data_IF_014296956868
#
_entry.id   IF_014296956868
#
_cell.length_a   1.000
_cell.length_b   1.000
_cell.length_c   1.000
_cell.angle_alpha   90.00
_cell.angle_beta   90.00
_cell.angle_gamma   90.00
#
_symmetry.space_group_name_H-M   'P 1'
#
loop_
_entity.id
_entity.type
_entity.pdbx_description
1 polymer ?
#
# COMPACT_ATOMS: atom_id res chain seq x y z
N UNK A 1 -20.96 -6.13 -6.90
CA UNK A 1 -19.89 -6.22 -5.64
C UNK A 1 -19.30 -5.42 -6.65
N UNK A 2 -18.49 -4.25 -5.66
CA UNK A 2 -17.19 -3.52 -6.82
C UNK A 2 -16.04 -3.32 -5.65
N UNK A 3 -15.32 -2.85 -6.00
CA UNK A 3 -14.39 -2.94 -5.47
C UNK A 3 -13.20 -2.28 -6.49
N UNK A 4 -12.49 -1.41 -6.55
CA UNK A 4 -11.05 -0.70 -7.13
C UNK A 4 -9.28 -0.60 -6.93
N UNK A 5 -8.76 -1.06 -7.59
CA UNK A 5 -7.41 -0.81 -7.36
C UNK A 5 -6.43 0.00 -8.87
N UNK A 6 -5.71 1.12 -8.91
CA UNK A 6 -5.01 1.24 -9.86
C UNK A 6 -3.98 0.26 -10.03
N UNK A 7 -3.99 0.21 -11.95
CA UNK A 7 -3.33 -0.73 -12.76
C UNK A 7 -2.19 -0.57 -12.62
N UNK A 8 -1.04 -1.54 -10.88
CA UNK A 8 -0.17 -1.62 -10.78
C UNK A 8 0.74 -2.41 -11.55
N UNK A 9 2.06 -1.79 -12.62
CA UNK A 9 2.78 -3.26 -13.16
C UNK A 9 2.65 -4.76 -12.16
N UNK A 10 2.69 -5.74 -13.10
CA UNK A 10 2.41 -7.19 -12.26
C UNK A 10 1.59 -7.33 -10.97
N UNK A 11 0.35 -6.29 -11.59
CA UNK A 11 -0.84 -6.38 -10.78
C UNK A 11 -0.98 -5.35 -9.74
N UNK A 12 0.23 -4.63 -9.52
CA UNK A 12 0.83 -4.09 -8.09
C UNK A 12 0.94 -4.59 -6.62
N UNK A 13 0.49 -4.28 -5.70
CA UNK A 13 0.61 -5.01 -4.26
C UNK A 13 -0.45 -6.17 -3.83
N UNK A 14 -0.37 -6.77 -3.20
CA UNK A 14 -0.87 -8.27 -2.64
C UNK A 14 -2.70 -7.93 -2.52
N UNK A 15 -2.78 -6.36 -1.96
CA UNK A 15 -4.24 -5.99 -1.61
C UNK A 15 -5.25 -5.75 -2.39
N UNK A 16 -4.46 -5.46 -3.90
CA UNK A 16 -5.08 -5.97 -4.92
C UNK A 16 -5.99 -6.87 -5.55
N UNK A 17 -5.23 -8.34 -4.95
CA UNK A 17 -5.64 -9.54 -5.00
C UNK A 17 -6.65 -9.41 -4.47
N UNK A 18 -6.40 -9.17 -3.01
CA UNK A 18 -7.38 -9.28 -1.90
C UNK A 18 -8.52 -8.62 -1.65
N UNK A 19 -8.70 -7.70 -2.70
CA UNK A 19 -10.12 -6.69 -2.64
C UNK A 19 -10.45 -7.38 -4.15
N UNK A 20 -9.63 -7.76 -5.32
CA UNK A 20 -10.85 -8.66 -5.88
C UNK A 20 -11.29 -10.65 -5.61
N UNK A 21 -10.36 -10.73 -4.54
CA UNK A 21 -10.80 -12.11 -3.97
C UNK A 21 -12.27 -11.74 -3.27
N UNK A 22 -12.20 -10.81 -2.06
CA UNK A 22 -13.65 -10.59 -1.82
C UNK A 22 -14.72 -9.93 -2.32
N UNK A 23 -14.57 -9.42 -3.70
CA UNK A 23 -15.59 -9.32 -4.04
C UNK A 23 -16.15 -9.95 -5.15
N UNK A 24 -15.26 -11.39 -4.83
CA UNK A 24 -15.74 -12.58 -5.85
C UNK A 24 -16.69 -13.54 -4.77
N UNK A 25 -15.91 -13.46 -3.65
CA UNK A 25 -16.38 -14.33 -2.35
C UNK A 25 -17.76 -13.51 -2.29
N UNK A 26 -18.21 -12.51 -2.01
CA UNK A 26 -19.28 -11.55 -1.64
C UNK A 26 -20.13 -11.84 -2.63
N UNK A 27 -19.73 -11.40 -3.43
CA UNK A 27 -20.38 -12.01 -5.05
C UNK A 27 -21.44 -13.18 -5.10
N UNK A 28 -20.44 -13.88 -4.47
CA UNK A 28 -20.99 -15.84 -4.71
C UNK A 28 -22.19 -15.85 -3.38
N UNK A 29 -21.53 -15.42 -2.37
CA UNK A 29 -22.08 -15.37 -1.10
C UNK A 29 -23.75 -15.04 -1.07
N UNK A 30 -23.88 -13.65 -1.41
CA UNK A 30 -25.00 -12.76 -2.11
C UNK A 30 -26.11 -14.03 -2.89
N UNK A 31 -25.24 -14.42 -4.13
CA UNK A 31 -25.79 -15.53 -4.78
C UNK A 31 -26.08 -16.57 -4.52
N UNK A 32 -25.70 -17.17 -3.29
CA UNK A 32 -26.23 -18.28 -2.44
C UNK A 32 -27.67 -17.93 -1.76
N UNK A 33 -27.93 -16.59 -1.42
CA UNK A 33 -28.85 -16.22 -0.78
C UNK A 33 -29.66 -15.73 -1.31
N UNK A 34 -29.89 -15.75 -2.61
CA UNK A 34 -30.47 -15.55 -3.83
C UNK A 34 -30.49 -14.36 -5.07
N UNK A 35 -29.38 -13.56 -4.27
CA UNK A 35 -29.37 -11.93 -5.06
C UNK A 35 -28.80 -12.45 -6.26
N UNK A 36 -29.16 -12.00 -7.15
CA UNK A 36 -28.11 -12.00 -8.73
C UNK A 36 -26.85 -10.99 -8.14
N UNK A 37 -25.85 -11.07 -8.11
CA UNK A 37 -24.57 -10.59 -8.19
C UNK A 37 -23.30 -11.11 -9.00
N UNK A 38 -22.92 -10.05 -8.87
CA UNK A 38 -21.22 -10.31 -10.01
C UNK A 38 -20.25 -9.13 -9.36
N UNK A 39 -19.36 -10.12 -9.14
CA UNK A 39 -17.98 -9.09 -8.41
C UNK A 39 -17.08 -8.33 -9.97
N UNK A 40 -17.13 -6.70 -9.94
CA UNK A 40 -16.96 -6.35 -10.45
C UNK A 40 -15.28 -5.25 -10.01
N UNK A 41 -14.19 -5.26 -10.67
CA UNK A 41 -12.88 -4.61 -10.20
C UNK A 41 -12.99 -3.24 -10.84
N UNK A 42 -13.23 -2.55 -10.48
CA UNK A 42 -12.76 -1.30 -11.42
C UNK A 42 -11.22 -0.25 -11.68
N UNK A 43 -11.05 -0.46 -12.43
CA UNK A 43 -9.68 0.27 -12.79
C UNK A 43 -9.56 1.85 -12.85
N UNK A 44 -9.22 2.69 -11.82
CA UNK A 44 -9.05 3.92 -12.05
C UNK A 44 -8.53 4.43 -13.25
N UNK A 45 -8.22 3.97 -14.44
CA UNK A 45 -7.35 3.93 -15.44
C UNK A 45 -7.68 5.86 -16.09
N UNK A 46 -8.13 6.90 -15.26
CA UNK A 46 -8.33 7.99 -15.35
C UNK A 46 -7.34 8.70 -14.64
N UNK A 47 -6.75 8.39 -13.28
CA UNK A 47 -5.72 8.44 -12.37
C UNK A 47 -4.49 8.78 -13.18
N UNK A 48 -3.44 9.55 -12.72
CA UNK A 48 -2.37 10.07 -13.72
C UNK A 48 -1.36 9.81 -12.81
N UNK A 49 -1.10 9.14 -11.40
CA UNK A 49 -0.14 9.02 -10.48
C UNK A 49 0.96 7.65 -11.54
N UNK A 50 1.12 7.66 -12.14
CA UNK A 50 1.85 6.86 -12.91
C UNK A 50 3.63 6.50 -11.63
N UNK A 51 3.65 6.91 -10.46
CA UNK A 51 4.78 6.56 -9.52
C UNK A 51 3.93 5.91 -8.82
N UNK A 52 2.92 5.65 -8.06
CA UNK A 52 2.00 4.45 -7.38
C UNK A 52 1.66 3.57 -7.97
N UNK A 53 1.95 3.44 -9.75
CA UNK A 53 1.96 2.09 -10.55
C UNK A 53 2.68 1.18 -10.98
N UNK A 54 4.04 2.44 -11.23
CA UNK A 54 5.58 1.64 -11.98
C UNK A 54 6.26 0.60 -11.04
N UNK A 55 6.05 0.48 -9.96
CA UNK A 55 6.68 -0.34 -9.19
C UNK A 55 6.27 -1.47 -8.52
N UNK A 56 6.82 -2.80 -7.57
CA UNK A 56 6.46 -3.49 -7.01
C UNK A 56 7.64 -3.93 -6.11
N UNK A 57 6.99 -4.47 -4.92
CA UNK A 57 8.09 -5.00 -4.24
C UNK A 57 7.81 -6.59 -4.23
N UNK A 58 9.05 -6.90 -4.43
CA UNK A 58 8.77 -8.28 -4.91
C UNK A 58 10.04 -9.68 -3.25
N UNK A 59 9.35 -10.33 -3.09
CA UNK A 59 10.04 -10.92 -2.07
C UNK A 59 11.36 -11.94 -2.73
N UNK A 60 12.26 -12.08 -2.46
CA UNK A 60 13.60 -12.66 -3.28
C UNK A 60 13.74 -13.92 -2.74
N UNK A 61 14.81 -14.65 -3.49
CA UNK A 61 15.09 -15.74 -3.20
C UNK A 61 15.24 -16.19 -2.00
N UNK A 62 16.40 -14.89 -1.56
CA UNK A 62 16.76 -15.33 0.38
C UNK A 62 15.74 -14.63 1.14
N UNK A 63 14.46 -14.24 0.97
CA UNK A 63 14.22 -13.78 1.38
C UNK A 63 13.25 -12.42 1.96
N UNK A 64 14.14 -11.64 1.10
CA UNK A 64 14.66 -10.05 1.49
C UNK A 64 13.56 -9.24 0.28
N UNK A 65 13.06 -7.88 0.40
CA UNK A 65 12.32 -7.49 -0.29
C UNK A 65 13.57 -6.75 -1.44
N UNK A 66 13.28 -6.95 -2.79
CA UNK A 66 13.44 -6.42 -4.03
C UNK A 66 12.25 -5.73 -4.69
N UNK A 67 12.88 -4.58 -4.84
CA UNK A 67 12.15 -3.82 -5.87
C UNK A 67 12.75 -3.95 -7.52
N UNK A 68 11.42 -4.00 -7.85
CA UNK A 68 11.41 -4.39 -9.75
C UNK A 68 10.68 -2.69 -10.10
N UNK A 69 10.83 -2.15 -11.09
CA UNK A 69 10.14 -1.49 -11.56
C UNK A 69 10.44 -0.82 -13.32
N UNK A 70 9.50 -0.04 -13.93
CA UNK A 70 9.82 0.51 -15.10
C UNK A 70 10.11 1.88 -14.91
N UNK A 71 10.88 2.53 -16.26
CA UNK A 71 11.31 3.65 -16.30
C UNK A 71 10.27 4.54 -16.27
N UNK A 72 10.30 5.81 -15.23
CA UNK A 72 9.34 7.06 -15.38
C UNK A 72 8.75 7.50 -16.56
N UNK A 73 7.56 7.42 -16.53
CA UNK A 73 7.03 8.02 -17.73
C UNK A 73 5.74 8.90 -17.46
N UNK A 74 5.55 9.48 -16.19
CA UNK A 74 4.58 10.66 -15.57
C UNK A 74 4.76 11.80 -16.31
N UNK A 75 3.75 11.69 -16.98
CA UNK A 75 3.24 12.70 -18.20
C UNK A 75 2.25 13.75 -17.60
N UNK A 76 1.71 13.45 -16.17
CA UNK A 76 0.57 13.73 -16.14
C UNK A 76 -1.04 13.30 -16.75
N UNK A 77 -0.30 12.74 -17.83
CA UNK A 77 -1.74 12.33 -18.63
C UNK A 77 -2.52 10.94 -17.74
N UNK A 78 -3.63 10.63 -17.54
CA UNK A 78 -4.32 9.56 -17.22
C UNK A 78 -3.49 8.29 -17.94
N UNK A 79 -3.35 7.02 -16.84
CA UNK A 79 -2.66 5.81 -17.13
C UNK A 79 -3.02 5.06 -18.13
N UNK A 80 -4.18 5.39 -18.53
CA UNK A 80 -4.81 4.73 -19.87
C UNK A 80 -4.04 5.08 -20.88
N UNK A 81 -3.69 6.91 -21.02
CA UNK A 81 -3.00 7.13 -22.49
C UNK A 81 -0.97 7.08 -22.15
N UNK A 82 -0.96 6.80 -21.08
CA UNK A 82 0.24 6.25 -20.90
C UNK A 82 0.85 4.85 -21.86
N UNK A 83 1.60 4.92 -22.57
CA UNK A 83 1.97 4.01 -23.48
C UNK A 83 2.78 2.53 -22.99
N UNK A 84 2.50 1.25 -22.96
CA UNK A 84 3.18 0.14 -22.35
C UNK A 84 3.75 -0.63 -23.56
N UNK A 85 5.03 -1.12 -23.73
CA UNK A 85 6.11 -1.26 -24.44
C UNK A 85 6.58 -2.85 -24.05
N UNK A 86 6.37 -3.55 -25.35
CA UNK A 86 6.66 -5.50 -24.48
C UNK A 86 8.18 -5.30 -24.40
N UNK A 87 8.81 -4.80 -24.45
CA UNK A 87 10.25 -4.42 -24.05
C UNK A 87 10.19 -3.99 -22.49
N UNK A 88 9.46 -2.78 -22.01
CA UNK A 88 9.44 -2.84 -20.55
C UNK A 88 8.60 -4.08 -19.94
N UNK A 89 7.60 -4.33 -20.66
CA UNK A 89 7.03 -6.12 -19.79
C UNK A 89 7.86 -7.14 -19.62
N UNK A 90 9.23 -7.27 -20.61
CA UNK A 90 10.30 -8.08 -20.97
C UNK A 90 11.14 -7.97 -20.19
N UNK A 91 11.53 -6.64 -19.58
CA UNK A 91 12.60 -6.02 -18.84
C UNK A 91 12.12 -6.28 -17.07
N UNK A 92 10.80 -5.80 -17.14
CA UNK A 92 10.01 -6.58 -15.61
C UNK A 92 10.20 -8.40 -15.50
N UNK A 93 9.50 -8.78 -16.17
CA UNK A 93 9.78 -10.46 -16.08
C UNK A 93 11.01 -10.83 -15.88
N UNK A 94 11.97 -10.51 -16.82
CA UNK A 94 13.59 -10.81 -16.59
C UNK A 94 13.90 -10.95 -15.10
N UNK A 95 13.81 -9.68 -14.59
CA UNK A 95 14.21 -8.71 -12.98
C UNK A 95 13.17 -10.17 -12.25
N UNK A 96 11.82 -10.03 -12.40
CA UNK A 96 11.39 -11.20 -11.40
C UNK A 96 11.84 -12.42 -11.83
N UNK A 97 12.03 -13.17 -12.71
CA UNK A 97 12.85 -14.30 -13.06
C UNK A 97 14.07 -14.64 -12.49
N UNK A 98 15.04 -13.40 -12.24
CA UNK A 98 15.99 -13.25 -11.31
C UNK A 98 16.02 -13.63 -10.20
N UNK A 99 15.24 -12.76 -9.56
CA UNK A 99 15.02 -12.79 -8.46
C UNK A 99 14.00 -13.99 -7.30
N UNK A 100 13.33 -14.46 -8.20
CA UNK A 100 12.58 -15.71 -7.70
C UNK A 100 13.16 -17.03 -8.20
N UNK A 101 13.12 -17.83 -7.18
CA UNK A 101 13.48 -19.24 -6.83
C UNK A 101 13.30 -20.39 -8.18
N UNK A 102 14.15 -21.15 -8.60
CA UNK A 102 13.66 -21.91 -9.87
C UNK A 102 12.37 -23.18 -9.36
N UNK A 103 11.53 -22.98 -9.39
CA UNK A 103 10.56 -24.36 -9.37
C UNK A 103 9.46 -24.44 -10.42
N UNK A 104 9.01 -26.07 -10.56
CA UNK A 104 8.18 -26.09 -11.94
C UNK A 104 6.97 -25.58 -12.40
N UNK A 105 6.94 -24.39 -11.77
CA UNK A 105 5.82 -23.19 -11.50
C UNK A 105 6.53 -22.57 -12.55
N UNK A 106 7.24 -22.19 -12.12
CA UNK A 106 7.94 -20.66 -12.59
C UNK A 106 7.57 -21.08 -14.24
N UNK A 107 8.33 -21.19 -15.19
CA UNK A 107 8.47 -21.58 -16.32
C UNK A 107 7.02 -21.28 -17.25
N UNK A 108 5.71 -21.93 -16.63
CA UNK A 108 4.21 -21.33 -17.28
C UNK A 108 4.15 -19.92 -16.32
N UNK A 109 4.40 -19.71 -15.36
CA UNK A 109 4.02 -18.46 -14.60
C UNK A 109 4.75 -16.93 -15.75
N UNK A 110 5.82 -17.42 -16.09
CA UNK A 110 6.33 -15.92 -16.49
C UNK A 110 6.09 -16.46 -18.32
N UNK A 111 5.72 -17.31 -19.34
CA UNK A 111 4.75 -17.50 -20.23
C UNK A 111 3.44 -16.76 -19.88
N UNK A 112 3.49 -16.86 -19.00
CA UNK A 112 1.62 -16.44 -18.82
C UNK A 112 1.99 -15.04 -18.81
N UNK A 113 2.75 -14.44 -17.83
CA UNK A 113 3.40 -13.11 -18.05
C UNK A 113 3.57 -11.69 -19.66
N UNK A 114 4.59 -13.17 -20.16
CA UNK A 114 5.12 -12.70 -21.32
C UNK A 114 3.62 -12.43 -22.39
N UNK A 115 3.08 -13.92 -22.55
CA UNK A 115 2.06 -13.62 -23.22
C UNK A 115 0.87 -12.56 -22.74
N UNK A 116 0.50 -12.20 -21.92
CA UNK A 116 -0.12 -10.75 -21.50
C UNK A 116 0.20 -9.32 -22.03
N UNK A 117 2.01 -9.37 -21.80
CA UNK A 117 2.54 -8.16 -22.05
C UNK A 117 2.62 -8.27 -23.17
N UNK A 118 2.49 -8.68 -24.17
CA UNK A 118 2.70 -9.16 -25.69
C UNK A 118 1.67 -8.52 -26.50
N UNK A 119 0.19 -8.72 -26.09
CA UNK A 119 -1.32 -8.13 -26.14
C UNK A 119 -1.49 -6.98 -25.20
N UNK A 120 -0.55 -6.49 -25.15
CA UNK A 120 -0.82 -5.30 -24.36
C UNK A 120 -0.17 -3.80 -24.90
N UNK A 121 -0.97 -2.79 -25.05
CA UNK A 121 -0.90 -1.78 -25.26
C UNK A 121 -0.58 -0.26 -24.35
N UNK A 122 -1.32 -0.57 -23.21
CA UNK A 122 -0.93 0.23 -22.08
C UNK A 122 -0.91 -0.61 -21.06
N UNK A 123 -0.86 -0.36 -19.45
CA UNK A 123 -0.64 -0.65 -18.30
C UNK A 123 -1.79 -0.85 -17.56
N UNK A 124 -3.05 -0.60 -18.52
CA UNK A 124 -3.97 -0.48 -18.05
C UNK A 124 -4.89 -1.91 -18.65
N UNK A 125 -3.93 -2.51 -19.67
CA UNK A 125 -4.68 -3.30 -20.25
C UNK A 125 -3.53 -4.29 -19.85
N UNK A 126 -2.80 -4.81 -19.89
CA UNK A 126 -1.59 -5.89 -19.52
C UNK A 126 -2.43 -5.94 -17.52
N UNK A 127 -2.45 -4.63 -17.04
CA UNK A 127 -2.68 -5.58 -15.56
C UNK A 127 -4.49 -6.40 -15.89
N UNK A 128 -5.71 -5.76 -16.78
CA UNK A 128 -6.51 -6.33 -17.09
C UNK A 128 -6.38 -7.71 -17.38
N UNK A 129 -5.49 -8.20 -18.31
CA UNK A 129 -5.25 -9.48 -18.47
C UNK A 129 -4.90 -10.06 -17.67
N UNK A 130 -3.74 -9.76 -16.56
CA UNK A 130 -3.66 -10.57 -15.53
C UNK A 130 -4.08 -10.62 -14.71
N UNK A 131 -4.96 -9.59 -14.37
CA UNK A 131 -6.22 -10.04 -13.70
C UNK A 131 -6.92 -10.79 -14.06
N UNK A 132 -7.66 -10.93 -15.02
CA UNK A 132 -8.23 -11.70 -15.68
C UNK A 132 -8.05 -13.35 -15.65
N UNK A 133 -6.98 -13.77 -16.06
CA UNK A 133 -5.66 -14.89 -15.41
C UNK A 133 -6.12 -15.60 -14.40
N UNK A 134 -5.42 -14.37 -13.46
CA UNK A 134 -5.61 -15.07 -12.15
C UNK A 134 -7.09 -15.87 -11.77
N UNK A 135 -7.73 -14.43 -11.94
CA UNK A 135 -9.06 -14.80 -11.36
C UNK A 135 -9.68 -16.03 -12.91
N UNK A 136 -9.38 -16.42 -13.58
CA UNK A 136 -10.30 -17.16 -14.47
C UNK A 136 -11.27 -18.41 -13.59
N UNK A 137 -12.42 -18.20 -14.62
CA UNK A 137 -13.77 -19.09 -14.11
C UNK A 137 -14.55 -18.31 -12.19
N UNK A 138 -14.27 -16.95 -12.19
CA UNK A 138 -15.22 -16.66 -10.89
C UNK A 138 -15.64 -15.43 -11.61
N UNK A 139 -16.04 -15.13 -12.79
CA UNK A 139 -16.84 -14.47 -13.19
C UNK A 139 -16.65 -13.01 -12.89
N UNK A 140 -15.67 -12.44 -12.39
CA UNK A 140 -14.45 -11.19 -12.05
C UNK A 140 -14.94 -10.30 -13.50
N UNK A 141 -15.72 -9.35 -13.34
CA UNK A 141 -15.96 -8.37 -14.26
C UNK A 141 -14.81 -7.33 -14.32
N UNK A 142 -13.66 -6.78 -15.30
CA UNK A 142 -12.67 -5.64 -15.37
C UNK A 142 -13.77 -4.43 -15.51
N UNK A 143 -13.36 -3.31 -14.86
CA UNK A 143 -14.11 -2.34 -15.36
C UNK A 143 -13.38 -1.48 -15.83
N UNK A 144 -12.93 -0.41 -16.77
CA UNK A 144 -12.81 0.86 -17.30
C UNK A 144 -13.22 1.51 -17.61
N UNK A 145 -13.25 2.65 -16.54
CA UNK A 145 -14.50 3.98 -16.87
C UNK A 145 -14.03 4.78 -17.42
N UNK A 146 -12.76 4.47 -18.83
CA UNK A 146 -12.67 5.19 -20.08
C UNK A 146 -12.95 4.80 -21.29
N UNK A 147 -13.80 3.63 -20.86
CA UNK A 147 -14.60 2.89 -22.24
C UNK A 147 -15.52 4.08 -23.25
N UNK A 148 -14.93 4.94 -23.93
CA UNK A 148 -16.22 5.81 -24.65
C UNK A 148 -17.49 5.57 -24.66
N UNK A 149 -17.98 4.55 -24.87
CA UNK A 149 -19.62 4.24 -24.42
C UNK A 149 -19.52 4.41 -23.21
N UNK A 150 -18.98 3.49 -22.14
CA UNK A 150 -19.55 3.61 -20.95
C UNK A 150 -19.55 4.79 -20.54
N UNK A 151 -18.48 5.93 -20.83
CA UNK A 151 -18.19 7.25 -20.52
C UNK A 151 -19.30 8.09 -20.86
N UNK A 152 -20.06 8.14 -21.38
CA UNK A 152 -21.42 8.70 -22.55
C UNK A 152 -22.38 8.43 -20.75
N UNK A 153 -22.49 7.52 -20.62
CA UNK A 153 -23.51 7.95 -18.90
C UNK A 153 -23.25 8.26 -17.61
N UNK A 154 -21.67 9.07 -17.41
CA UNK A 154 -21.24 9.88 -16.48
C UNK A 154 -21.72 11.37 -17.32
N UNK A 155 -21.78 11.49 -18.28
CA UNK A 155 -21.72 12.92 -18.64
C UNK A 155 -22.46 13.65 -17.88
N UNK A 156 -23.51 13.47 -17.51
CA UNK A 156 -24.72 14.82 -16.99
C UNK A 156 -24.52 14.83 -15.37
N UNK A 157 -23.77 14.10 -14.95
CA UNK A 157 -23.34 13.69 -13.40
C UNK A 157 -22.04 14.57 -13.03
N UNK A 158 -21.27 14.42 -14.17
CA UNK A 158 -19.84 15.31 -14.09
C UNK A 158 -20.10 16.56 -14.67
N UNK A 159 -21.39 16.79 -15.56
CA UNK A 159 -21.35 18.08 -15.68
C UNK A 159 -22.23 19.16 -14.63
N UNK A 160 -22.56 18.20 -13.70
CA UNK A 160 -23.33 18.88 -13.06
C UNK A 160 -22.81 19.20 -11.83
N UNK A 161 -21.40 18.18 -11.63
CA UNK A 161 -20.51 18.71 -10.89
C UNK A 161 -19.77 19.65 -10.91
N UNK A 162 -19.18 19.68 -11.99
CA UNK A 162 -19.01 21.86 -12.67
C UNK A 162 -20.33 22.82 -11.89
N UNK A 163 -20.93 22.80 -12.20
CA UNK A 163 -22.23 23.57 -12.45
C UNK A 163 -22.70 23.67 -10.86
N UNK A 164 -22.73 22.67 -9.79
CA UNK A 164 -23.20 22.78 -8.32
C UNK A 164 -21.96 22.75 -7.45
N UNK A 165 -20.48 23.30 -7.90
CA UNK A 165 -19.06 23.24 -7.37
C UNK A 165 -19.87 24.13 -5.61
N UNK A 166 -20.00 25.07 -5.66
CA UNK A 166 -20.13 25.41 -4.45
C UNK A 166 -21.00 24.86 -3.61
N UNK A 167 -22.35 24.36 -4.02
CA UNK A 167 -22.76 23.62 -3.20
C UNK A 167 -22.57 22.13 -2.19
N UNK A 168 -21.60 21.52 -3.39
CA UNK A 168 -20.36 20.60 -2.96
C UNK A 168 -19.47 21.02 -2.50
N UNK A 169 -19.28 22.16 -2.29
CA UNK A 169 -18.09 22.41 -1.73
C UNK A 169 -18.69 22.66 -0.23
N UNK A 170 -19.78 23.76 0.19
CA UNK A 170 -20.59 23.80 1.27
C UNK A 170 -20.93 22.37 1.99
N UNK A 171 -21.11 21.40 0.90
CA UNK A 171 -21.52 20.22 1.51
C UNK A 171 -20.67 19.53 2.53
N UNK A 172 -19.82 19.59 1.71
CA UNK A 172 -18.45 18.80 2.00
C UNK A 172 -17.98 19.35 3.42
N UNK A 173 -17.46 20.76 3.60
CA UNK A 173 -17.06 21.83 4.62
C UNK A 173 -17.65 21.46 5.99
N UNK A 174 -19.06 21.19 5.83
CA UNK A 174 -19.86 21.15 6.81
C UNK A 174 -19.88 19.88 7.13
N UNK A 175 -19.57 18.33 6.41
CA UNK A 175 -19.38 17.08 6.65
C UNK A 175 -17.54 17.18 7.48
N UNK A 176 -16.70 17.33 7.05
CA UNK A 176 -15.59 17.48 7.61
C UNK A 176 -15.35 18.31 8.83
N UNK A 177 -15.83 19.22 9.12
CA UNK A 177 -16.36 19.62 10.60
C UNK A 177 -16.81 18.78 11.58
N UNK A 178 -17.75 18.34 11.12
CA UNK A 178 -18.59 16.86 12.08
C UNK A 178 -17.65 15.96 12.76
N UNK A 179 -16.89 15.61 11.43
CA UNK A 179 -15.63 14.45 11.29
C UNK A 179 -14.63 14.77 12.40
N UNK A 180 -14.48 16.01 12.44
CA UNK A 180 -13.04 16.69 13.64
C UNK A 180 -14.18 16.61 14.98
N UNK A 181 -15.25 17.27 14.88
CA UNK A 181 -15.60 17.00 15.76
C UNK A 181 -15.93 16.31 16.78
N UNK A 182 -15.70 15.14 15.99
CA UNK A 182 -16.27 13.66 16.72
C UNK A 182 -14.59 13.34 16.75
N UNK A 183 -13.68 13.53 16.75
CA UNK A 183 -12.27 13.15 17.06
C UNK A 183 -11.63 12.23 15.69
N UNK A 184 -12.47 12.38 14.20
CA UNK A 184 -12.24 12.01 13.05
C UNK A 184 -11.24 12.51 12.75
N UNK A 185 -10.39 11.78 11.67
CA UNK A 185 -9.29 13.21 10.69
C UNK A 185 -10.03 12.91 9.36
N UNK A 186 -10.11 14.35 8.52
CA UNK A 186 -10.41 14.31 7.13
C UNK A 186 -9.47 13.78 6.28
N UNK A 187 -9.76 12.72 5.71
CA UNK A 187 -8.67 12.01 4.64
C UNK A 187 -8.08 12.86 3.45
N UNK A 188 -9.11 13.47 2.75
CA UNK A 188 -8.97 14.00 1.41
C UNK A 188 -8.93 16.02 2.09
N UNK A 189 -7.87 16.24 2.07
CA UNK A 189 -7.78 17.76 1.86
C UNK A 189 -8.49 18.31 0.43
N UNK A 190 -8.50 19.41 0.23
CA UNK A 190 -9.39 20.34 -0.82
C UNK A 190 -9.14 21.17 -0.60
N UNK A 191 -8.76 21.72 -2.05
CA UNK A 191 -9.11 23.67 -2.45
C UNK A 191 -10.64 24.16 -2.42
N UNK A 192 -10.60 25.23 -1.84
CA UNK A 192 -11.89 26.16 -1.62
C UNK A 192 -12.47 26.31 -3.04
N UNK A 193 -11.61 26.42 -4.28
CA UNK A 193 -12.07 26.98 -5.72
C UNK A 193 -12.57 25.78 -6.63
N UNK A 194 -12.19 23.97 -5.85
CA UNK A 194 -12.12 23.42 -7.05
C UNK A 194 -13.46 22.73 -6.97
N UNK A 195 -13.49 22.36 -7.85
CA UNK A 195 -14.87 21.75 -8.99
C UNK A 195 -14.89 20.29 -8.23
N UNK A 196 -13.60 19.65 -8.05
CA UNK A 196 -13.78 18.43 -7.56
C UNK A 196 -14.01 17.44 -9.18
N UNK A 197 -13.43 18.02 -10.16
CA UNK A 197 -13.47 17.58 -11.44
C UNK A 197 -12.38 17.96 -12.31
N UNK A 198 -11.53 17.08 -13.09
CA UNK A 198 -10.57 17.23 -14.08
C UNK A 198 -10.39 17.22 -15.35
N UNK A 199 -9.89 17.94 -16.10
CA UNK A 199 -9.61 17.93 -17.62
C UNK A 199 -8.54 17.48 -17.99
N UNK A 200 -8.53 16.53 -18.99
CA UNK A 200 -7.64 15.86 -19.77
C UNK A 200 -7.03 16.34 -20.82
N UNK A 201 -5.65 17.38 -21.00
CA UNK A 201 -5.46 18.56 -21.81
C UNK A 201 -4.41 18.19 -22.22
N UNK A 202 -3.56 18.23 -23.36
CA UNK A 202 -2.57 17.84 -24.01
C UNK A 202 -1.03 17.51 -23.29
N UNK A 203 -1.21 18.78 -22.32
CA UNK A 203 -0.31 18.61 -20.96
C UNK A 203 -0.42 18.39 -20.04
N UNK A 204 -1.46 17.33 -19.92
CA UNK A 204 -1.58 16.30 -18.57
C UNK A 204 -2.90 16.72 -18.11
N UNK A 205 -3.29 15.91 -17.25
CA UNK A 205 -4.47 15.87 -16.10
C UNK A 205 -4.45 17.51 -15.53
N UNK A 206 -5.83 18.25 -15.76
CA UNK A 206 -5.48 19.49 -14.83
C UNK A 206 -6.44 19.50 -14.12
N UNK A 207 -6.38 20.31 -13.11
CA UNK A 207 -7.62 20.29 -11.89
C UNK A 207 -8.32 21.23 -12.13
N UNK A 208 -9.14 21.75 -12.21
CA UNK A 208 -10.77 22.09 -12.83
C UNK A 208 -11.39 23.16 -11.62
N UNK A 209 -10.87 24.62 -11.41
CA UNK A 209 -11.15 25.55 -10.41
C UNK A 209 -12.32 26.61 -10.98
N UNK A 210 -13.25 27.01 -9.97
CA UNK A 210 -14.12 28.20 -10.33
C UNK A 210 -13.25 29.60 -10.05
N UNK A 211 -13.28 30.35 -10.73
CA UNK A 211 -13.23 31.72 -10.45
C UNK A 211 -14.43 32.66 -10.92
N UNK A 212 -15.22 33.42 -10.23
CA UNK A 212 -15.82 33.64 -10.23
C UNK A 212 -17.13 33.78 -11.49
N UNK A 213 -17.67 32.88 -11.44
CA UNK A 213 -17.77 31.50 -12.93
C UNK A 213 -17.29 31.86 -14.06
N UNK A 214 -15.99 31.93 -13.87
CA UNK A 214 -15.02 31.16 -15.15
C UNK A 214 -14.35 29.76 -14.44
N UNK A 215 -14.11 28.84 -15.00
CA UNK A 215 -13.81 27.59 -14.85
C UNK A 215 -12.11 27.93 -15.75
N UNK A 216 -11.42 27.55 -14.47
CA UNK A 216 -9.71 28.04 -15.22
C UNK A 216 -9.25 26.49 -14.96
N UNK A 217 -8.49 26.13 -15.56
CA UNK A 217 -7.24 25.03 -14.64
C UNK A 217 -6.09 25.42 -13.71
N UNK A 218 -5.72 24.80 -12.83
CA UNK A 218 -4.49 25.05 -11.75
C UNK A 218 -3.36 25.88 -12.40
N UNK A 219 -3.17 25.39 -13.64
CA UNK A 219 -2.36 26.05 -14.34
C UNK A 219 -2.34 27.78 -14.67
N UNK A 220 -3.81 27.82 -15.11
CA UNK A 220 -4.28 29.50 -15.07
C UNK A 220 -4.71 29.52 -16.59
N UNK A 221 -4.94 28.09 -17.25
CA UNK A 221 -5.87 28.08 -18.58
C UNK A 221 -7.28 28.30 -18.74
N UNK A 222 -7.93 29.37 -18.71
CA UNK A 222 -9.32 29.69 -19.10
C UNK A 222 -10.32 28.83 -20.02
N UNK A 223 -11.51 28.06 -19.43
CA UNK A 223 -12.00 27.12 -20.37
C UNK A 223 -13.27 27.45 -20.42
N UNK A 224 -14.10 28.49 -20.52
CA UNK A 224 -14.92 29.43 -20.73
C UNK A 224 -15.51 29.57 -19.09
N UNK A 225 -17.06 30.07 -19.50
CA UNK A 225 -18.24 29.79 -18.69
C UNK A 225 -18.43 29.00 -18.11
N UNK A 226 -18.98 28.27 -17.18
CA UNK A 226 -18.97 26.95 -16.06
C UNK A 226 -20.28 26.90 -16.61
N UNK A 227 -21.23 27.23 -16.93
CA UNK A 227 -22.40 26.44 -17.77
C UNK A 227 -21.98 26.28 -19.68
N UNK A 228 -21.40 26.95 -19.80
CA UNK A 228 -20.62 26.36 -21.46
C UNK A 228 -19.53 25.13 -21.35
N UNK A 229 -18.57 25.33 -20.48
CA UNK A 229 -17.83 23.71 -19.98
C UNK A 229 -18.90 22.91 -19.28
N UNK A 230 -19.58 23.03 -18.93
CA UNK A 230 -20.80 21.69 -18.40
C UNK A 230 -21.61 21.42 -19.49
N UNK A 231 -21.23 22.05 -20.59
CA UNK A 231 -21.90 21.18 -21.66
C UNK A 231 -20.90 20.78 -22.28
N UNK A 232 -20.00 21.06 -22.51
CA UNK A 232 -18.55 20.47 -23.12
C UNK A 232 -18.22 19.08 -22.45
N UNK A 233 -18.50 19.17 -21.15
CA UNK A 233 -18.19 17.98 -20.32
C UNK A 233 -19.54 16.89 -20.48
N UNK A 234 -20.46 17.09 -20.85
CA UNK A 234 -21.41 16.47 -20.84
C UNK A 234 -21.23 15.94 -22.18
N UNK A 235 -20.98 16.57 -23.00
CA UNK A 235 -21.14 15.94 -24.86
C UNK A 235 -19.88 15.24 -24.83
N UNK A 236 -18.80 15.45 -24.26
CA UNK A 236 -17.47 14.98 -24.14
C UNK A 236 -16.85 14.38 -23.06
N UNK A 237 -17.50 13.43 -22.14
CA UNK A 237 -16.92 13.13 -20.68
C UNK A 237 -15.69 12.34 -20.54
N UNK A 238 -15.24 11.93 -22.06
CA UNK A 238 -14.11 11.33 -21.90
C UNK A 238 -13.18 12.23 -22.06
N UNK A 239 -13.03 13.49 -22.07
CA UNK A 239 -12.05 14.32 -21.58
C UNK A 239 -11.87 14.60 -20.57
N UNK A 240 -12.47 14.57 -19.60
CA UNK A 240 -12.88 15.10 -18.23
C UNK A 240 -13.23 13.68 -17.10
N UNK A 241 -12.86 14.01 -15.52
CA UNK A 241 -12.76 12.80 -14.89
C UNK A 241 -13.45 13.16 -13.30
N UNK A 242 -13.40 12.32 -12.70
CA UNK A 242 -13.80 13.10 -11.55
C UNK A 242 -12.49 13.10 -10.40
N UNK A 243 -12.68 14.10 -9.43
CA UNK A 243 -11.80 13.61 -8.41
C UNK A 243 -11.73 12.11 -7.48
N UNK A 244 -11.04 12.66 -6.38
CA UNK A 244 -11.24 11.36 -5.41
C UNK A 244 -12.49 11.01 -4.73
N UNK A 245 -13.15 12.26 -4.18
CA UNK A 245 -14.51 12.04 -3.37
C UNK A 245 -16.02 11.74 -4.78
N UNK A 246 -15.61 12.34 -5.82
CA UNK A 246 -16.71 12.47 -6.84
C UNK A 246 -16.69 10.99 -7.55
N UNK A 247 -15.17 10.61 -7.61
CA UNK A 247 -15.57 8.96 -8.61
C UNK A 247 -15.99 7.86 -7.62
N UNK A 248 -16.76 7.96 -6.52
CA UNK A 248 -17.86 7.06 -6.14
C UNK A 248 -18.96 7.61 -6.58
N UNK A 249 -19.28 8.15 -6.72
CA UNK A 249 -20.84 8.91 -7.71
C UNK A 249 -20.98 8.52 -8.74
N UNK A 250 -19.76 9.00 -9.65
CA UNK A 250 -19.90 8.14 -11.07
C UNK A 250 -19.85 6.50 -11.15
N UNK A 251 -19.57 5.94 -10.03
CA UNK A 251 -19.66 4.81 -10.54
C UNK A 251 -21.13 3.75 -10.20
N UNK A 252 -21.46 4.76 -8.81
CA UNK A 252 -22.78 4.29 -8.63
C UNK A 252 -24.09 4.77 -9.76
N UNK A 253 -23.42 5.64 -10.58
CA UNK A 253 -24.27 6.64 -11.52
C UNK A 253 -24.15 5.66 -12.85
N UNK A 254 -22.63 4.60 -12.91
CA UNK A 254 -22.94 3.85 -14.19
C UNK A 254 -23.18 1.93 -13.46
N UNK A 255 -22.87 1.99 -12.59
CA UNK A 255 -23.17 0.70 -11.70
C UNK A 255 -24.38 0.76 -10.95
N UNK A 256 -25.31 -0.58 -10.66
CA UNK A 256 -26.25 -1.06 -9.79
C UNK A 256 -25.61 -1.12 -8.55
N UNK A 257 -24.74 -0.78 -8.23
CA UNK A 257 -23.94 -1.46 -6.69
C UNK A 257 -24.32 -1.40 -5.67
N UNK A 258 -24.53 -2.82 -5.26
CA UNK A 258 -25.21 -3.09 -3.79
C UNK A 258 -24.14 -2.88 -2.98
N UNK A 259 -22.89 -3.68 -2.57
CA UNK A 259 -21.48 -3.52 -1.72
C UNK A 259 -20.18 -2.62 -2.74
N UNK A 260 -19.36 -1.86 -1.74
CA UNK A 260 -18.53 -1.44 -3.06
C UNK A 260 -17.31 -2.28 -1.09
N UNK A 261 -16.20 -2.89 -2.01
CA UNK A 261 -15.40 -3.78 -1.03
C UNK A 261 -14.21 -2.75 -0.81
N UNK A 262 -13.98 -2.04 0.09
CA UNK A 262 -12.92 -0.64 0.64
C UNK A 262 -11.97 -0.81 1.28
N UNK A 263 -10.82 -0.95 1.28
CA UNK A 263 -9.51 -0.44 1.74
C UNK A 263 -9.92 1.03 3.06
N UNK A 264 -8.70 1.01 4.05
CA UNK A 264 -9.10 1.40 4.94
C UNK A 264 -8.92 3.06 4.50
N UNK A 265 -8.09 3.81 3.74
CA UNK A 265 -8.17 5.08 3.22
C UNK A 265 -9.28 5.30 2.53
N UNK A 266 -9.84 3.78 1.96
CA UNK A 266 -11.35 4.58 1.21
C UNK A 266 -12.63 4.55 2.15
N UNK A 267 -12.62 3.34 3.37
CA UNK A 267 -13.26 4.00 4.28
C UNK A 267 -13.84 5.31 4.93
N UNK A 268 -12.53 5.68 5.08
CA UNK A 268 -12.05 7.06 5.88
C UNK A 268 -12.86 8.67 4.53
N UNK A 269 -12.22 8.54 3.62
CA UNK A 269 -12.92 9.34 2.50
C UNK A 269 -14.24 8.84 2.04
N UNK A 270 -15.08 7.64 2.24
CA UNK A 270 -16.26 7.56 2.23
C UNK A 270 -17.04 8.35 3.14
N UNK A 271 -16.71 8.68 4.10
CA UNK A 271 -17.60 9.21 5.46
C UNK A 271 -17.57 10.55 5.20
N UNK A 272 -16.49 11.37 4.31
CA UNK A 272 -16.35 12.68 3.91
C UNK A 272 -17.74 12.90 2.90
N UNK A 273 -17.54 12.07 1.61
CA UNK A 273 -18.22 12.46 0.79
C UNK A 273 -19.86 11.81 0.55
N UNK A 274 -20.26 11.30 1.94
CA UNK A 274 -21.57 10.75 1.97
C UNK A 274 -22.89 11.99 1.95
N UNK A 275 -23.01 12.80 2.22
CA UNK A 275 -23.31 14.17 1.88
C UNK A 275 -23.55 14.40 0.73
N UNK A 276 -22.96 14.13 -0.54
CA UNK A 276 -22.79 13.75 -1.97
C UNK A 276 -24.01 12.68 -2.66
N UNK A 277 -24.15 11.87 -1.86
CA UNK A 277 -24.57 10.44 -2.22
C UNK A 277 -26.50 11.46 -2.41
N UNK A 278 -27.01 11.85 -1.15
CA UNK A 278 -28.43 12.52 -0.84
C UNK A 278 -28.55 13.64 -1.70
N UNK A 279 -27.60 14.45 -1.70
CA UNK A 279 -27.72 15.39 -2.86
C UNK A 279 -27.72 15.48 -4.58
N UNK A 280 -27.01 14.28 -4.95
CA UNK A 280 -27.01 13.41 -6.12
C UNK A 280 -28.16 12.73 -6.44
N UNK A 281 -28.89 12.28 -5.23
CA UNK A 281 -30.68 11.43 -5.07
C UNK A 281 -29.95 10.19 -5.41
N UNK A 282 -28.44 9.55 -5.06
CA UNK A 282 -27.99 8.46 -5.54
C UNK A 282 -27.93 7.42 -4.00
N UNK A 283 -28.16 6.11 -4.02
CA UNK A 283 -27.68 5.10 -2.70
C UNK A 283 -26.88 4.97 -2.29
N UNK A 284 -25.78 5.18 -1.24
CA UNK A 284 -24.84 4.98 -1.36
C UNK A 284 -24.50 3.30 -1.10
N UNK A 285 -23.36 2.44 -1.60
CA UNK A 285 -22.95 1.28 -1.71
C UNK A 285 -22.88 0.65 -0.17
N UNK A 286 -23.44 -0.59 0.44
CA UNK A 286 -23.08 -1.02 1.45
C UNK A 286 -21.32 -0.92 1.27
N UNK A 287 -20.73 -0.32 2.32
CA UNK A 287 -19.43 -0.06 2.29
C UNK A 287 -18.85 -1.48 3.42
N UNK A 288 -18.17 -2.22 2.62
CA UNK A 288 -17.47 -3.70 3.06
C UNK A 288 -16.26 -3.51 3.65
N UNK A 289 -15.61 -3.19 4.24
CA UNK A 289 -14.26 -3.76 4.97
C UNK A 289 -13.56 -4.39 3.93
N UNK A 290 -12.92 -4.66 2.96
CA UNK A 290 -11.92 -5.70 2.99
C UNK A 290 -10.91 -6.18 4.44
N UNK A 291 -10.80 -7.83 4.31
CA UNK A 291 -10.33 -8.50 5.28
C UNK A 291 -8.91 -7.95 4.46
N UNK A 292 -7.84 -7.79 5.92
CA UNK A 292 -6.43 -8.18 5.85
C UNK A 292 -5.93 -8.60 6.02
N UNK A 293 -4.69 -9.63 5.10
CA UNK A 293 -4.22 -10.69 4.92
C UNK A 293 -2.47 -10.45 5.08
N UNK A 294 -2.08 -11.15 6.30
CA UNK A 294 -0.40 -11.99 6.27
C UNK A 294 -0.75 -12.88 5.51
N UNK A 295 0.13 -13.33 4.34
CA UNK A 295 0.51 -14.45 4.27
C UNK A 295 1.47 -15.17 4.92
N UNK A 296 1.19 -16.92 5.20
CA UNK A 296 2.19 -17.21 6.20
C UNK A 296 3.12 -18.26 5.66
N UNK A 297 4.48 -18.59 4.77
CA UNK A 297 5.08 -19.44 4.36
C UNK A 297 5.93 -20.46 4.88
N UNK A 298 5.57 -21.79 4.65
CA UNK A 298 6.13 -22.81 5.39
C UNK A 298 7.75 -22.44 6.08
N UNK A 299 8.25 -21.38 5.38
CA UNK A 299 9.71 -21.02 6.22
C UNK A 299 8.98 -20.22 7.17
N UNK A 300 8.57 -19.22 7.30
CA UNK A 300 7.94 -18.55 8.02
C UNK A 300 7.36 -19.60 9.26
N UNK A 301 6.77 -19.93 9.34
CA UNK A 301 6.04 -21.36 10.30
C UNK A 301 7.11 -22.25 11.01
N UNK A 302 7.99 -22.43 10.71
CA UNK A 302 9.57 -23.65 10.58
C UNK A 302 9.73 -22.48 11.94
N UNK A 303 10.31 -20.79 11.67
CA UNK A 303 10.62 -20.15 12.54
C UNK A 303 10.20 -19.31 13.50
N UNK A 304 8.88 -19.19 13.25
CA UNK A 304 7.61 -19.67 14.42
C UNK A 304 7.90 -20.41 14.91
N UNK A 305 7.87 -21.73 15.03
CA UNK A 305 7.84 -22.98 15.93
C UNK A 305 9.13 -22.68 16.68
N UNK A 306 10.00 -22.89 15.74
CA UNK A 306 11.66 -22.83 16.20
C UNK A 306 11.70 -21.59 16.98
N UNK A 307 11.21 -20.76 17.49
CA UNK A 307 11.57 -19.66 18.59
C UNK A 307 10.29 -19.25 19.16
N UNK A 308 9.57 -20.03 19.59
CA UNK A 308 8.46 -20.21 19.88
C UNK A 308 7.07 -19.23 19.98
N UNK A 309 7.53 -18.58 18.37
CA UNK A 309 6.68 -17.48 18.28
C UNK A 309 4.90 -17.49 18.10
N UNK A 310 4.34 -16.39 18.75
CA UNK A 310 2.79 -16.17 18.47
C UNK A 310 2.62 -15.77 17.30
N UNK A 311 1.55 -15.65 16.51
CA UNK A 311 0.76 -14.73 15.81
C UNK A 311 1.30 -13.22 15.83
N UNK A 312 1.07 -12.73 16.82
CA UNK A 312 1.47 -11.05 17.57
C UNK A 312 2.30 -10.79 17.59
N UNK A 313 3.08 -11.54 18.22
CA UNK A 313 5.04 -11.30 18.25
C UNK A 313 5.27 -11.06 16.81
N UNK A 314 4.81 -11.69 15.77
CA UNK A 314 5.13 -11.31 14.44
C UNK A 314 4.97 -9.89 13.97
N UNK A 315 4.49 -8.86 14.70
CA UNK A 315 4.25 -7.25 14.29
C UNK A 315 5.18 -6.86 15.55
N UNK A 316 5.96 -7.08 16.31
CA UNK A 316 7.04 -6.63 17.24
C UNK A 316 8.14 -7.57 17.50
N UNK A 317 8.67 -7.57 16.04
CA UNK A 317 10.02 -8.54 16.08
C UNK A 317 11.13 -8.00 16.04
N UNK A 318 11.24 -6.64 16.39
CA UNK A 318 12.36 -6.05 16.99
C UNK A 318 12.15 -6.52 18.78
N UNK A 319 11.23 -6.11 19.44
CA UNK A 319 10.78 -6.70 20.72
C UNK A 319 11.34 -7.80 21.05
N UNK A 320 10.69 -8.79 20.42
CA UNK A 320 10.86 -10.56 20.27
C UNK A 320 12.82 -10.76 20.15
N UNK A 321 13.24 -9.79 19.11
CA UNK A 321 14.90 -9.64 19.09
C UNK A 321 16.02 -9.86 20.20
N UNK A 322 14.94 -8.74 20.71
CA UNK A 322 15.79 -7.93 22.44
C UNK A 322 15.46 -8.61 23.09
N UNK A 323 14.74 -9.19 23.55
CA UNK A 323 14.43 -10.88 24.58
C UNK A 323 15.21 -11.56 24.63
N UNK A 324 15.10 -12.40 23.02
CA UNK A 324 15.98 -13.46 22.77
C UNK A 324 17.93 -13.05 22.83
N UNK A 325 17.93 -11.82 22.22
CA UNK A 325 19.97 -11.54 22.82
C UNK A 325 19.74 -11.52 24.61
N UNK A 326 18.77 -10.94 25.05
CA UNK A 326 18.74 -11.04 26.39
C UNK A 326 19.02 -12.50 27.35
N UNK A 327 17.98 -12.72 26.69
CA UNK A 327 17.94 -14.77 27.11
C UNK A 327 19.82 -15.22 26.60
N UNK A 328 20.16 -14.97 25.87
CA UNK A 328 21.53 -15.56 25.20
C UNK A 328 22.25 -15.24 26.10
N UNK A 329 22.54 -13.95 27.11
CA UNK A 329 23.93 -13.70 27.56
C UNK A 329 23.85 -12.20 27.72
N UNK A 330 23.30 -11.31 26.76
CA UNK A 330 22.99 -9.92 26.67
C UNK A 330 22.94 -9.30 28.22
N UNK A 331 21.87 -9.90 28.86
CA UNK A 331 21.67 -9.28 30.76
C UNK A 331 22.67 -9.71 31.42
N UNK A 332 23.07 -10.67 31.64
CA UNK A 332 24.33 -11.14 32.22
C UNK A 332 25.90 -10.32 32.22
N UNK A 333 25.90 -10.32 30.41
CA UNK A 333 27.42 -9.25 30.12
C UNK A 333 26.96 -7.84 30.54
N UNK A 334 25.50 -7.38 30.36
CA UNK A 334 25.16 -5.67 30.78
C UNK A 334 25.63 -5.40 32.58
N UNK A 335 24.85 -6.56 33.06
CA UNK A 335 25.20 -6.72 34.43
C UNK A 335 26.91 -6.13 34.98
N UNK A 336 27.68 -7.16 34.34
CA UNK A 336 28.93 -7.63 35.00
C UNK A 336 29.54 -6.20 34.31
N UNK A 337 29.41 -5.51 32.97
CA UNK A 337 29.93 -4.18 32.69
C UNK A 337 29.26 -3.36 33.72
N UNK A 338 28.21 -2.92 33.87
CA UNK A 338 27.59 -2.13 34.99
C UNK A 338 28.40 -2.49 36.25
N UNK A 339 29.10 -3.69 36.46
CA UNK A 339 29.64 -3.61 37.78
C UNK A 339 30.91 -3.14 38.06
N UNK A 340 31.62 -3.53 36.61
CA UNK A 340 33.21 -2.90 36.57
C UNK A 340 33.19 -1.33 36.50
N UNK A 341 31.93 -0.88 35.78
CA UNK A 341 31.97 0.57 35.50
C UNK A 341 31.73 1.35 36.91
N UNK A 342 31.10 0.54 37.59
CA UNK A 342 30.70 1.30 39.49
C UNK A 342 32.35 1.23 39.74
N UNK A 343 32.88 0.01 39.67
CA UNK A 343 34.06 -0.52 40.31
C UNK A 343 35.00 0.99 40.68
N UNK A 344 35.39 0.68 38.52
CA UNK A 344 36.43 1.65 38.07
C UNK A 344 36.13 3.48 38.89
N UNK A 345 34.73 3.65 39.00
CA UNK A 345 34.11 4.70 38.96
C UNK A 345 34.38 5.27 40.70
N UNK A 346 34.65 4.49 41.61
CA UNK A 346 34.69 4.76 43.04
C UNK A 346 35.94 4.51 43.38
N UNK A 347 37.13 3.57 42.57
CA UNK A 347 38.75 3.45 42.82
C UNK A 347 38.98 4.98 42.66
N UNK A 348 38.67 5.43 41.16
CA UNK A 348 39.16 6.46 40.58
C UNK A 348 38.79 7.92 41.83
N UNK A 349 37.73 7.59 42.10
CA UNK A 349 36.71 8.96 42.80
C UNK A 349 37.82 8.83 44.29
N UNK A 350 37.56 8.22 44.95
CA UNK A 350 39.05 7.84 45.99
C UNK A 350 40.46 8.47 45.67
N UNK A 351 40.52 7.65 44.50
CA UNK A 351 41.98 8.21 44.58
C UNK A 351 42.34 9.73 44.28
N UNK A 352 41.39 10.19 43.24
CA UNK A 352 41.13 11.67 43.15
C UNK A 352 40.56 12.51 44.55
N UNK A 353 40.16 12.10 45.38
CA UNK A 353 40.38 12.78 46.78
C UNK A 353 41.54 12.56 47.36
N UNK A 354 42.40 11.34 47.70
CA UNK A 354 43.82 11.77 48.10
C UNK A 354 44.62 12.84 47.20
N UNK A 355 44.47 12.51 45.40
CA UNK A 355 45.60 13.49 44.95
C UNK A 355 45.28 14.94 45.15
N UNK A 356 43.97 15.29 45.47
CA UNK A 356 43.53 16.83 45.75
C UNK A 356 44.10 17.21 46.69
N UNK A 357 45.00 16.27 47.77
CA UNK A 357 45.49 16.93 48.94
C UNK A 357 46.82 17.33 48.60
N UNK A 358 47.60 17.03 47.45
CA UNK A 358 49.00 17.04 47.36
C UNK A 358 48.78 17.96 46.32
N UNK A 359 48.04 18.19 45.22
CA UNK A 359 48.05 19.30 44.06
C UNK A 359 46.71 19.57 43.63
N UNK A 360 45.66 20.88 43.86
CA UNK A 360 44.32 20.87 43.68
C UNK A 360 44.10 20.46 42.07
N UNK A 361 45.59 20.66 40.89
CA UNK A 361 45.19 20.49 39.84
C UNK A 361 45.57 19.02 39.28
N UNK A 362 45.79 17.89 40.38
CA UNK A 362 45.88 16.52 40.47
C UNK A 362 44.10 15.82 40.17
N UNK A 363 43.31 16.72 40.73
CA UNK A 363 41.87 16.12 41.00
C UNK A 363 41.52 16.36 39.38
N UNK A 364 41.47 17.61 38.39
CA UNK A 364 40.99 17.69 37.26
C UNK A 364 41.82 17.02 36.10
N UNK A 365 42.86 16.14 36.33
CA UNK A 365 43.87 15.67 35.76
C UNK A 365 43.00 13.81 35.75
N UNK A 366 43.12 13.40 37.04
CA UNK A 366 41.96 12.03 37.45
C UNK A 366 40.78 12.01 37.02
N UNK A 367 39.93 13.26 36.85
CA UNK A 367 38.88 12.74 36.26
C UNK A 367 38.81 12.80 34.24
N UNK A 368 39.86 13.57 34.04
CA UNK A 368 39.77 13.82 32.40
C UNK A 368 40.73 11.65 32.19
N UNK A 369 41.26 11.53 32.77
CA UNK A 369 41.77 9.96 32.81
C UNK A 369 40.40 9.03 32.90
N UNK A 370 39.78 9.31 34.21
CA UNK A 370 38.77 8.47 34.39
C UNK A 370 37.71 8.47 32.81
N UNK A 371 37.63 9.82 32.36
CA UNK A 371 36.80 9.89 31.11
C UNK A 371 37.55 8.77 30.08
N UNK A 372 38.82 8.59 30.07
CA UNK A 372 39.72 7.96 28.76
C UNK A 372 39.32 6.48 28.97
N UNK A 373 39.42 5.92 30.55
CA UNK A 373 39.10 4.85 31.15
C UNK A 373 37.74 4.07 30.33
N UNK A 374 37.10 4.87 31.18
CA UNK A 374 35.60 4.66 30.87
C UNK A 374 35.39 4.94 29.39
N UNK A 375 36.05 5.22 28.36
CA UNK A 375 36.03 4.89 26.51
C UNK A 375 36.23 3.68 26.21
N UNK A 376 37.56 3.57 26.99
CA UNK A 376 38.34 1.50 26.63
C UNK A 376 37.10 0.54 27.42
N UNK A 377 36.34 0.81 28.64
CA UNK A 377 35.23 0.03 29.21
C UNK A 377 34.65 0.14 27.79
N UNK A 378 33.66 1.29 27.51
CA UNK A 378 32.82 1.43 26.55
C UNK A 378 33.14 0.61 25.45
N UNK A 379 34.09 0.91 24.98
CA UNK A 379 35.15 0.21 23.00
C UNK A 379 34.61 -1.93 23.75
N UNK A 380 34.93 -2.28 24.62
CA UNK A 380 35.16 -3.60 25.16
C UNK A 380 33.70 -4.03 25.17
N UNK A 381 32.52 -3.23 25.90
CA UNK A 381 31.12 -3.40 25.69
C UNK A 381 30.83 -3.83 24.70
N UNK A 382 30.97 -2.58 23.48
CA UNK A 382 30.83 -2.35 22.20
C UNK A 382 31.04 -3.96 21.92
N UNK A 383 32.29 -4.46 21.84
CA UNK A 383 32.84 -5.40 20.89
C UNK A 383 32.27 -6.62 21.60
N UNK A 384 32.04 -6.72 23.21
CA UNK A 384 31.51 -8.00 23.03
C UNK A 384 30.01 -8.19 23.09
N UNK A 385 28.91 -7.53 23.09
CA UNK A 385 27.72 -7.00 21.64
C UNK A 385 28.11 -7.40 20.69
N UNK A 386 28.57 -6.60 19.87
CA UNK A 386 29.04 -7.09 18.52
C UNK A 386 29.69 -9.06 18.65
N UNK A 387 30.62 -9.53 19.38
CA UNK A 387 30.52 -10.67 19.25
C UNK A 387 29.45 -11.50 19.85
N UNK A 388 28.82 -11.44 20.75
CA UNK A 388 27.32 -11.82 21.34
C UNK A 388 26.24 -12.29 19.84
N UNK A 389 26.37 -10.70 19.09
CA UNK A 389 25.62 -10.94 17.73
C UNK A 389 25.87 -12.00 17.25
N UNK A 390 26.94 -11.78 16.62
CA UNK A 390 27.85 -13.16 15.63
C UNK A 390 27.31 -14.23 16.15
N UNK A 391 27.62 -14.33 17.46
CA UNK A 391 27.64 -15.71 17.73
C UNK A 391 25.62 -16.73 17.42
N UNK A 392 25.62 -15.32 17.18
CA UNK A 392 23.57 -15.18 17.11
C UNK A 392 23.27 -15.17 15.64
N UNK A 393 23.96 -15.01 15.27
CA UNK A 393 23.63 -14.87 13.37
C UNK A 393 22.85 -15.14 12.35
N UNK A 394 22.73 -16.50 13.12
CA UNK A 394 21.93 -17.07 12.38
C UNK A 394 20.39 -16.96 12.91
N UNK A 395 20.02 -16.73 13.99
CA UNK A 395 19.07 -16.42 14.91
C UNK A 395 18.51 -14.96 14.18
N UNK A 396 19.33 -14.06 14.28
CA UNK A 396 18.74 -12.67 13.77
C UNK A 396 18.57 -12.80 12.28
N UNK A 397 19.54 -13.14 11.48
CA UNK A 397 19.03 -13.65 10.04
C UNK A 397 17.95 -14.16 10.09
N UNK A 398 17.24 -15.16 10.62
CA UNK A 398 15.74 -15.63 10.85
C UNK A 398 14.99 -14.60 11.05
N UNK A 399 15.03 -13.47 12.10
CA UNK A 399 14.23 -12.83 12.90
C UNK A 399 14.03 -11.68 11.47
N UNK A 400 14.89 -11.47 10.91
CA UNK A 400 14.93 -10.14 9.73
C UNK A 400 14.12 -10.76 8.89
N UNK A 401 14.32 -11.71 8.41
CA UNK A 401 13.55 -12.72 7.19
C UNK A 401 12.18 -12.63 7.66
N UNK A 402 11.89 -12.91 8.88
CA UNK A 402 10.59 -12.98 9.44
C UNK A 402 10.02 -11.56 9.38
N UNK A 403 10.50 -10.43 9.84
CA UNK A 403 10.30 -9.33 9.59
C UNK A 403 10.12 -9.14 8.14
N UNK A 404 10.71 -8.88 7.79
CA UNK A 404 11.02 -8.54 6.13
C UNK A 404 9.92 -9.06 5.17
N UNK A 405 9.07 -10.16 5.97
CA UNK A 405 8.32 -11.32 5.32
C UNK A 405 6.76 -10.52 5.52
N UNK A 406 6.78 -9.92 6.84
CA UNK A 406 5.42 -9.47 7.55
C UNK A 406 5.11 -8.02 7.29
N UNK A 407 6.07 -7.30 7.16
CA UNK A 407 6.35 -6.04 7.58
C UNK A 407 7.51 -5.22 6.83
N UNK A 408 7.72 -5.64 5.61
CA UNK A 408 8.50 -4.96 4.14
C UNK A 408 8.64 -3.91 4.57
N UNK A 409 10.06 -2.92 5.48
CA UNK A 409 10.45 -2.13 5.56
C UNK A 409 9.16 -0.84 6.81
N UNK A 410 9.11 -1.86 7.71
CA UNK A 410 8.04 -1.64 8.41
C UNK A 410 6.38 -1.11 8.42
N UNK A 411 6.01 -1.69 6.74
CA UNK A 411 4.71 -1.72 6.39
C UNK A 411 4.00 -2.75 6.14
N UNK A 412 2.65 -3.20 6.54
CA UNK A 412 2.23 -4.55 5.95
C UNK A 412 2.88 -5.22 5.00
N UNK A 413 2.37 -6.41 4.77
CA UNK A 413 2.92 -7.25 3.50
C UNK A 413 1.70 -7.19 2.37
N UNK A 414 0.60 -7.09 2.85
CA UNK A 414 -0.47 -6.91 2.13
C UNK A 414 -0.15 -5.42 0.60
N UNK A 415 0.62 -4.37 1.26
CA UNK A 415 1.13 -3.37 0.51
C UNK A 415 2.12 -3.17 0.02
N UNK A 416 3.24 -4.27 -0.08
CA UNK A 416 4.02 -4.07 -0.84
C UNK A 416 4.54 -5.41 -1.40
N UNK A 417 4.53 -6.01 -1.01
CA UNK A 417 4.46 -7.25 -1.78
C UNK A 417 3.74 -7.71 -3.19
N UNK A 418 4.30 -8.42 -3.93
CA UNK A 418 2.67 -8.62 -5.18
C UNK A 418 3.16 -10.31 -5.04
N UNK A 419 2.06 -10.54 -5.88
CA UNK A 419 1.51 -12.03 -6.05
C UNK A 419 2.33 -12.80 -6.35
N UNK A 420 2.91 -12.59 -7.79
CA UNK A 420 3.89 -13.86 -8.25
C UNK A 420 5.04 -14.44 -7.63
N UNK A 421 5.92 -13.64 -7.07
CA UNK A 421 6.76 -14.67 -6.42
C UNK A 421 5.87 -15.43 -5.46
N UNK A 422 4.66 -15.71 -4.93
CA UNK A 422 3.83 -16.55 -4.49
C UNK A 422 3.84 -17.50 -5.13
N UNK A 423 3.00 -17.20 -6.62
CA UNK A 423 2.82 -17.94 -7.47
C UNK A 423 4.04 -19.14 -7.98
N UNK A 424 4.94 -18.08 -8.23
CA UNK A 424 6.06 -18.76 -8.28
C UNK A 424 6.63 -20.15 -7.45
N UNK A 425 6.12 -19.99 -6.59
CA UNK A 425 6.77 -20.65 -5.60
C UNK A 425 5.43 -21.67 -5.16
N UNK A 426 4.82 -21.25 -5.02
CA UNK A 426 2.91 -22.46 -4.49
C UNK A 426 2.61 -22.76 -6.06
N UNK A 427 2.66 -22.47 -6.80
CA UNK A 427 2.13 -22.36 -8.18
C UNK A 427 0.26 -22.21 -8.31
N UNK A 428 -0.37 -22.51 -9.05
CA UNK A 428 -1.71 -21.82 -9.19
C UNK A 428 -2.65 -22.72 -8.52
N UNK A 429 -2.19 -23.68 -7.61
CA UNK A 429 -3.49 -23.98 -6.33
C UNK A 429 -3.41 -23.50 -5.36
N UNK A 430 -2.28 -22.39 -5.12
CA UNK A 430 -2.27 -21.32 -4.33
C UNK A 430 -3.73 -20.19 -4.67
N UNK A 431 -3.38 -19.97 -5.52
CA UNK A 431 -4.31 -18.66 -6.05
C UNK A 431 -5.81 -19.54 -6.18
N UNK A 432 -6.01 -20.83 -6.15
CA UNK A 432 -7.29 -21.62 -6.35
C UNK A 432 -7.73 -21.41 -4.59
N UNK A 433 -6.69 -22.03 -3.57
CA UNK A 433 -6.87 -21.57 -2.23
C UNK A 433 -7.33 -20.80 -1.88
N UNK A 434 -6.37 -19.34 -2.27
CA UNK A 434 -7.04 -18.42 -1.95
C UNK A 434 -8.27 -17.46 -2.19
N UNK A 435 -8.58 -17.63 -3.66
CA UNK A 435 -10.24 -17.42 -4.03
C UNK A 435 -11.12 -18.34 -3.75
N UNK A 436 -10.87 -19.26 -2.83
CA UNK A 436 -11.90 -20.55 -2.49
C UNK A 436 -11.94 -20.17 -0.97
N UNK A 437 -10.94 -20.02 -0.07
CA UNK A 437 -10.82 -19.40 1.06
C UNK A 437 -10.80 -18.57 1.79
N UNK A 438 -10.57 -17.22 1.06
CA UNK A 438 -10.81 -16.09 1.51
C UNK A 438 -11.93 -15.90 2.33
N UNK A 439 -11.12 -15.11 3.08
CA UNK A 439 -11.91 -14.99 4.61
C UNK A 439 -13.19 -13.54 4.05
N UNK A 440 -13.88 -13.83 4.82
CA UNK A 440 -14.96 -12.51 4.86
C UNK A 440 -15.33 -11.37 5.90
N UNK A 441 -14.92 -12.27 7.06
CA UNK A 441 -15.22 -11.31 8.19
C UNK A 441 -13.87 -10.11 8.14
N UNK A 442 -14.15 -8.95 8.52
CA UNK A 442 -13.38 -7.77 8.60
C UNK A 442 -12.26 -8.12 10.14
N UNK A 443 -11.20 -7.68 9.55
CA UNK A 443 -10.09 -8.02 10.46
C UNK A 443 -8.94 -8.39 9.80
N UNK A 444 -7.60 -8.70 10.73
CA UNK A 444 -6.29 -9.44 10.00
C UNK A 444 -6.20 -10.90 10.10
N UNK A 445 -5.97 -11.17 9.23
CA UNK A 445 -6.23 -13.00 9.30
C UNK A 445 -4.69 -13.19 8.52
N UNK A 446 -4.03 -14.29 9.19
CA UNK A 446 -3.15 -15.10 8.93
C UNK A 446 -3.42 -16.28 7.67
N UNK A 447 -2.99 -16.30 6.62
CA UNK A 447 -3.24 -17.36 5.74
C UNK A 447 -2.23 -17.60 4.82
N UNK A 448 -2.27 -19.38 5.34
CA UNK A 448 -1.37 -20.43 5.24
C UNK A 448 -1.43 -20.39 3.26
N UNK A 449 0.34 -20.66 2.56
CA UNK A 449 0.05 -20.41 1.25
C UNK A 449 0.21 -22.19 1.09
N UNK A 450 0.23 -23.39 1.74
CA UNK A 450 0.26 -24.28 1.53
C UNK A 450 -0.99 -25.11 2.20
#
# INVERSE_FOLDING_TARGET
VVTGQQAGVLTGPLYTIYKAAAAVKLARELTRQGMKAVPVFWIPSEDHDFQEIRSVLVQGKEGLPVKIEVADKSSGQPVERIPFSKEEGERLIQELDRETPATEFKGEILETLRDTARRSETFTRWFALLMTRLFKGTGLILFNPLIPEIRKGAGGLLASLGLQGEKIQGLLSTREKELEERGYHVQVNREKEHLNLFAFLPGGRAALLNQDGQVVTRQGNNLGEIEEVAKKIENNPGEFGPGVLTRPLMQETLLPTLSYVAGPAELSYFAQLMPLYEHFHLRPPVLYPRPSLTLVEPRMRRFMEKYSLSREDLFDLEQVRQNYLEEKGSRELKELFQGVERNIRKEYDALGQELIKIEKGLGDLTQKNLGRVMKEVDYLKKKAREALKDKNEKALSHFKILEESVLPGGELQERKYNIFPYLIKYGPGFMDKLKKEFPLEPGHHFFEVV
#
